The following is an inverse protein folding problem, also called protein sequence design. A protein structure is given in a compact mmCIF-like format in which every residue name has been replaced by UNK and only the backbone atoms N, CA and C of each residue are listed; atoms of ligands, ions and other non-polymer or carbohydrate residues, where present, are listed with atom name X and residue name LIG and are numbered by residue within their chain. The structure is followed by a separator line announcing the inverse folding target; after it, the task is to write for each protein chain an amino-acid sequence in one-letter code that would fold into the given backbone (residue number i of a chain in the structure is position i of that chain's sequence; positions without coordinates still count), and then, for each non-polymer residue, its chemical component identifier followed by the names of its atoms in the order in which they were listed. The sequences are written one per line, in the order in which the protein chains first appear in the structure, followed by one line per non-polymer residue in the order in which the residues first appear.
data_IF_511201346713
#
_entry.id   IF_511201346713
#
_cell.length_a   1.000
_cell.length_b   1.000
_cell.length_c   1.000
_cell.angle_alpha   90.00
_cell.angle_beta   90.00
_cell.angle_gamma   90.00
#
_symmetry.space_group_name_H-M   'P 1'
#
loop_
_entity.id
_entity.type
_entity.pdbx_description
1 polymer ?
#
# COMPACT_ATOMS: atom_id res chain seq x y z
N UNK A 1 -20.22 -4.87 -10.62
CA UNK A 1 -18.39 -4.57 -10.84
C UNK A 1 -17.57 -3.65 -10.64
N UNK A 2 -18.44 -2.07 -10.21
CA UNK A 2 -17.53 -0.69 -9.83
C UNK A 2 -16.83 -1.12 -8.22
N UNK A 3 -17.48 -1.73 -7.49
CA UNK A 3 -17.12 -1.87 -6.35
C UNK A 3 -16.14 -2.31 -5.99
N UNK A 4 -15.75 -3.46 -6.38
CA UNK A 4 -14.20 -4.12 -6.65
C UNK A 4 -13.34 -3.36 -6.39
N UNK A 5 -13.20 -2.59 -7.75
CA UNK A 5 -12.53 -1.75 -8.50
C UNK A 5 -12.53 -0.56 -7.58
N UNK A 6 -13.19 0.26 -7.04
CA UNK A 6 -12.90 1.32 -6.14
C UNK A 6 -12.37 1.02 -5.15
N UNK A 7 -12.55 -0.38 -4.81
CA UNK A 7 -11.75 -1.16 -3.38
C UNK A 7 -10.66 -1.35 -3.64
N UNK A 8 -10.17 -1.97 -4.66
CA UNK A 8 -8.76 -1.94 -4.83
C UNK A 8 -7.98 -0.73 -5.08
N UNK A 9 -8.81 0.31 -6.02
CA UNK A 9 -8.24 1.75 -5.98
C UNK A 9 -7.70 2.00 -4.39
N UNK A 10 -8.74 2.13 -3.81
CA UNK A 10 -8.67 2.74 -2.08
C UNK A 10 -7.53 2.49 -1.82
N UNK A 11 -7.21 0.98 -2.14
CA UNK A 11 -6.33 0.02 -0.72
C UNK A 11 -4.63 0.37 -1.74
N UNK A 12 -4.78 0.76 -2.88
CA UNK A 12 -3.38 0.86 -3.40
C UNK A 12 -3.12 2.18 -2.74
N UNK A 13 -4.20 3.56 -2.78
CA UNK A 13 -4.13 4.71 -1.69
C UNK A 13 -3.51 4.77 -0.48
N UNK A 14 -4.15 3.77 0.16
CA UNK A 14 -3.69 3.46 1.78
C UNK A 14 -2.17 2.95 1.68
N UNK A 15 -1.65 2.12 0.77
CA UNK A 15 -0.34 1.82 0.92
C UNK A 15 0.65 2.63 0.08
N UNK A 16 0.13 3.62 -0.65
CA UNK A 16 0.96 4.67 -0.74
C UNK A 16 1.12 5.86 0.14
N UNK A 17 -0.11 6.00 1.08
CA UNK A 17 0.12 6.83 2.13
C UNK A 17 1.11 6.25 3.14
N UNK A 18 1.14 4.82 3.69
CA UNK A 18 1.94 4.03 4.29
C UNK A 18 3.06 4.42 4.19
N UNK A 19 3.56 4.11 2.71
CA UNK A 19 4.81 4.03 2.30
C UNK A 19 5.76 5.56 2.75
N UNK A 20 4.24 6.36 2.67
CA UNK A 20 4.52 8.57 2.84
C UNK A 20 5.16 7.86 4.49
N UNK A 21 4.38 7.59 5.21
CA UNK A 21 4.98 7.59 6.33
C UNK A 21 5.99 6.46 7.08
N UNK A 22 6.38 5.49 6.61
CA UNK A 22 7.13 4.57 7.02
C UNK A 22 8.74 5.57 6.46
N UNK A 23 8.47 6.05 4.56
CA UNK A 23 10.00 6.66 4.40
C UNK A 23 10.73 7.81 5.20
N UNK A 24 9.12 8.62 6.02
CA UNK A 24 9.55 9.77 7.28
C UNK A 24 10.24 8.71 8.28
N UNK A 25 9.97 7.50 8.84
CA UNK A 25 10.17 6.65 9.69
C UNK A 25 11.44 6.48 9.53
N UNK A 26 12.05 6.48 8.32
CA UNK A 26 13.63 5.69 7.79
C UNK A 26 14.33 7.13 7.94
N UNK A 27 13.77 8.42 7.61
CA UNK A 27 15.08 9.52 7.74
C UNK A 27 15.02 10.16 9.28
N UNK A 28 14.02 10.08 9.93
CA UNK A 28 14.02 9.99 11.55
C UNK A 28 15.44 8.65 11.97
N UNK A 29 15.16 7.15 11.78
CA UNK A 29 15.99 6.87 12.31
C UNK A 29 17.50 6.87 11.72
N UNK A 30 17.54 7.64 9.87
CA UNK A 30 18.81 7.66 9.87
C UNK A 30 19.31 8.61 10.48
N UNK A 31 18.56 9.91 10.59
CA UNK A 31 19.39 11.23 11.34
C UNK A 31 19.54 10.89 12.63
N UNK A 32 18.81 9.99 13.29
CA UNK A 32 19.46 9.45 14.65
C UNK A 32 20.34 8.54 15.01
N UNK A 33 21.07 7.84 13.55
CA UNK A 33 21.90 7.15 13.58
C UNK A 33 23.08 8.40 13.38
N UNK A 34 23.37 9.19 12.28
CA UNK A 34 23.76 10.05 12.35
C UNK A 34 24.44 11.13 13.69
N UNK A 35 23.34 11.21 14.47
CA UNK A 35 23.60 11.90 15.61
C UNK A 35 24.20 11.59 16.61
N UNK A 36 24.51 10.05 16.50
CA UNK A 36 24.70 9.10 17.63
C UNK A 36 26.41 8.73 17.57
N UNK A 37 26.21 8.86 15.75
CA UNK A 37 27.61 8.83 14.67
C UNK A 37 28.85 9.57 15.65
N UNK A 38 28.58 10.88 15.29
CA UNK A 38 28.64 12.26 16.10
C UNK A 38 28.95 12.19 17.15
N UNK A 39 27.80 12.41 18.06
CA UNK A 39 28.29 11.63 19.53
C UNK A 39 29.62 10.96 19.93
N UNK A 40 29.21 9.81 18.91
CA UNK A 40 30.55 8.84 19.50
C UNK A 40 32.06 9.55 18.74
N UNK A 41 32.22 10.55 17.92
CA UNK A 41 33.44 10.91 17.23
C UNK A 41 33.86 12.31 18.19
N UNK A 42 32.66 12.68 19.05
CA UNK A 42 32.72 13.99 19.81
C UNK A 42 33.45 13.38 21.15
N UNK A 43 32.91 12.56 21.60
CA UNK A 43 33.28 12.24 23.12
C UNK A 43 34.82 12.14 23.16
N UNK A 44 35.48 12.79 24.52
CA UNK A 44 36.44 12.39 24.98
C UNK A 44 35.86 10.93 25.83
N UNK A 45 36.75 9.49 24.95
CA UNK A 45 36.59 8.12 25.86
C UNK A 45 36.49 7.64 27.45
N UNK A 46 35.10 8.01 27.21
CA UNK A 46 34.89 7.24 28.99
C UNK A 46 34.06 5.85 28.17
N UNK A 47 34.78 4.50 29.11
CA UNK A 47 33.90 3.10 28.51
C UNK A 47 32.75 2.75 28.92
N UNK A 48 32.28 4.10 29.89
CA UNK A 48 30.32 3.78 30.09
C UNK A 48 29.34 4.56 29.66
N UNK A 49 30.22 5.48 28.60
CA UNK A 49 28.98 6.06 28.14
C UNK A 49 29.48 5.64 26.28
N UNK A 50 30.58 5.47 26.31
CA UNK A 50 30.58 4.66 24.60
C UNK A 50 29.69 3.03 24.67
N UNK A 51 30.07 2.85 25.57
CA UNK A 51 29.13 1.06 25.71
C UNK A 51 27.09 1.42 25.45
N UNK A 52 27.16 3.04 26.40
CA UNK A 52 25.69 2.96 25.79
C UNK A 52 25.47 3.63 24.99
N UNK A 53 26.44 4.51 24.10
CA UNK A 53 25.65 4.66 23.03
C UNK A 53 25.85 3.85 21.68
N UNK A 54 26.81 2.43 22.00
CA UNK A 54 27.04 2.12 21.11
C UNK A 54 25.64 1.21 20.81
N UNK A 55 24.93 0.67 22.28
CA UNK A 55 23.97 -0.26 22.28
C UNK A 55 22.68 0.71 22.21
N UNK A 56 22.72 2.40 22.24
CA UNK A 56 21.34 3.07 21.12
C UNK A 56 21.62 3.13 19.81
N UNK A 57 22.73 3.24 19.60
CA UNK A 57 23.33 2.76 18.11
C UNK A 57 22.84 1.63 17.15
N UNK A 58 23.24 0.24 17.84
CA UNK A 58 22.91 -0.69 17.64
C UNK A 58 20.98 -1.01 17.62
N UNK A 59 20.61 -0.52 18.59
CA UNK A 59 18.93 -0.43 18.63
C UNK A 59 18.41 0.32 17.18
N UNK A 60 19.33 1.28 17.31
CA UNK A 60 18.91 1.97 15.59
C UNK A 60 18.72 1.58 14.46
N UNK A 61 20.05 1.13 14.37
CA UNK A 61 20.00 0.35 13.04
C UNK A 61 19.10 -0.98 12.84
N UNK A 62 19.14 -1.83 13.60
CA UNK A 62 18.09 -2.28 14.37
C UNK A 62 16.64 -1.92 13.51
N UNK A 63 16.25 -0.99 14.39
CA UNK A 63 14.72 0.15 14.03
C UNK A 63 15.00 -0.09 12.64
N UNK A 64 15.60 0.69 12.15
CA UNK A 64 15.92 1.38 10.55
C UNK A 64 15.73 0.18 9.41
N UNK A 65 16.47 -1.41 10.01
CA UNK A 65 16.35 -2.57 9.36
C UNK A 65 15.28 -2.96 9.35
N UNK A 66 14.66 -3.06 10.01
CA UNK A 66 13.07 -3.43 9.89
C UNK A 66 12.47 -2.82 9.56
N UNK A 67 12.10 -0.97 9.53
CA UNK A 67 11.41 -0.59 9.02
C UNK A 67 11.86 -0.64 7.11
N UNK A 68 13.02 -0.48 6.92
CA UNK A 68 13.37 -1.08 5.42
C UNK A 68 12.86 -1.98 4.80
N UNK A 69 12.53 -3.40 5.62
CA UNK A 69 12.03 -4.10 5.15
C UNK A 69 10.53 -4.81 4.76
N UNK A 70 10.15 -3.70 5.84
CA UNK A 70 8.93 -3.40 5.88
C UNK A 70 8.21 -2.17 5.14
N UNK A 71 9.04 -1.30 4.54
CA UNK A 71 8.95 -0.92 3.11
C UNK A 71 9.31 -1.60 1.86
N UNK A 72 9.90 -2.58 2.22
CA UNK A 72 9.95 -3.76 0.44
C UNK A 72 8.77 -4.27 0.67
N UNK A 73 8.30 -5.17 1.22
CA UNK A 73 7.15 -5.48 1.86
C UNK A 73 5.92 -5.19 1.10
N UNK A 74 5.24 -3.55 1.24
CA UNK A 74 4.34 -2.94 0.84
C UNK A 74 4.46 -1.91 -0.32
N UNK A 75 5.64 -2.09 -0.94
CA UNK A 75 6.31 -2.09 -2.17
C UNK A 75 5.81 -3.32 -3.02
N UNK A 76 6.59 -4.55 -2.45
CA UNK A 76 5.74 -5.28 -2.97
C UNK A 76 4.40 -5.38 -3.51
N UNK A 77 3.77 -5.63 -1.89
CA UNK A 77 2.35 -5.78 -2.31
C UNK A 77 1.65 -4.59 -3.18
N UNK A 78 1.69 -3.59 -3.25
CA UNK A 78 1.52 -2.54 -4.02
C UNK A 78 1.44 -2.30 -5.50
N UNK A 79 2.53 -3.33 -5.72
CA UNK A 79 3.17 -3.88 -7.30
C UNK A 79 1.94 -4.96 -7.70
N UNK A 80 1.95 -5.46 -6.86
CA UNK A 80 1.24 -6.96 -6.94
C UNK A 80 -0.37 -6.06 -7.64
N UNK A 81 -1.71 -5.19 -6.48
CA UNK A 81 -2.03 -4.78 -6.60
C UNK A 81 -1.91 -3.63 -7.48
N UNK A 82 -1.28 -3.02 -8.44
CA UNK A 82 -1.17 -2.49 -9.16
C UNK A 82 -1.37 -3.11 -10.74
N UNK A 83 -0.72 -4.39 -10.42
CA UNK A 83 -1.18 -5.36 -11.55
C UNK A 83 -2.39 -5.94 -11.82
N UNK A 84 -2.68 -6.42 -10.80
CA UNK A 84 -4.26 -7.03 -11.00
C UNK A 84 -5.25 -5.86 -11.36
N UNK A 85 -4.84 -4.49 -10.62
CA UNK A 85 -5.97 -3.42 -10.92
C UNK A 85 -5.78 -3.76 -12.68
N UNK A 86 -4.59 -3.20 -13.75
CA UNK A 86 -4.49 -2.99 -14.91
C UNK A 86 -4.89 -4.21 -15.39
N UNK A 87 -5.30 -5.33 -15.17
CA UNK A 87 -5.57 -6.69 -15.60
C UNK A 87 -7.11 -6.77 -15.92
N UNK A 88 -7.69 -5.97 -14.73
CA UNK A 88 -9.20 -6.11 -14.52
C UNK A 88 -9.70 -4.65 -15.34
N UNK A 89 -8.86 -3.63 -15.55
CA UNK A 89 -8.96 -2.65 -16.62
C UNK A 89 -9.00 -3.36 -17.91
N UNK A 90 -8.10 -3.98 -18.20
CA UNK A 90 -7.83 -4.49 -19.61
C UNK A 90 -9.18 -5.71 -19.58
N UNK A 91 -9.53 -6.21 -19.02
CA UNK A 91 -10.74 -7.25 -19.18
C UNK A 91 -11.95 -6.52 -18.77
N UNK A 92 -12.05 -5.54 -18.25
CA UNK A 92 -13.41 -4.43 -18.37
C UNK A 92 -13.45 -4.10 -20.07
N UNK A 93 -12.38 -3.36 -20.96
CA UNK A 93 -12.50 -2.91 -22.03
C UNK A 93 -12.79 -4.34 -23.33
N UNK A 94 -12.31 -5.55 -22.82
CA UNK A 94 -12.39 -6.49 -23.39
C UNK A 94 -13.79 -6.95 -23.57
N UNK A 95 -14.28 -7.13 -22.37
CA UNK A 95 -15.62 -7.39 -22.13
C UNK A 95 -16.31 -6.49 -22.82
N UNK A 96 -16.38 -5.21 -22.77
CA UNK A 96 -16.83 -4.04 -23.05
C UNK A 96 -17.08 -4.24 -24.92
N UNK A 97 -15.83 -4.47 -25.61
CA UNK A 97 -15.96 -5.26 -27.15
C UNK A 97 -16.30 -6.45 -27.57
N UNK A 98 -17.16 -7.49 -26.51
CA UNK A 98 -17.69 -8.44 -27.02
C UNK A 98 -18.97 -8.39 -26.46
N UNK A 99 -19.18 -7.60 -25.99
CA UNK A 99 -20.76 -7.45 -25.48
C UNK A 99 -21.76 -6.65 -26.74
N UNK A 100 -22.91 -6.66 -27.69
CA UNK A 100 -23.27 -6.40 -28.61
C UNK A 100 -23.97 -5.38 -27.99
N UNK A 101 -23.62 -4.49 -28.87
CA UNK A 101 -24.90 -2.89 -28.39
C UNK A 101 -25.87 -2.84 -28.12
N UNK A 102 -26.17 -4.34 -27.68
CA UNK A 102 -28.22 -4.37 -27.73
C UNK A 102 -28.23 -5.46 -26.14
N UNK A 103 -26.81 -5.31 -25.66
CA UNK A 103 -27.63 -5.85 -23.96
C UNK A 103 -27.58 -4.69 -23.21
N UNK A 104 -27.43 -3.91 -23.10
CA UNK A 104 -28.27 -2.93 -22.31
C UNK A 104 -29.70 -2.73 -22.26
N UNK A 105 -29.73 -3.26 -23.71
CA UNK A 105 -32.08 -3.08 -23.42
C UNK A 105 -32.26 -4.35 -23.31
N UNK A 106 -31.26 -5.40 -23.10
CA UNK A 106 -32.15 -6.62 -22.87
C UNK A 106 -31.76 -6.89 -21.38
N UNK A 107 -30.68 -6.34 -20.85
CA UNK A 107 -30.75 -6.16 -19.02
C UNK A 107 -31.88 -5.01 -18.96
N UNK A 108 -32.16 -4.17 -19.59
CA UNK A 108 -33.14 -3.21 -18.91
C UNK A 108 -34.66 -3.49 -19.39
N UNK A 109 -35.41 -4.53 -20.50
CA UNK A 109 -36.46 -5.36 -20.29
C UNK A 109 -36.55 -6.45 -19.24
N UNK A 110 -35.35 -7.38 -19.49
CA UNK A 110 -35.94 -8.31 -17.89
C UNK A 110 -35.81 -7.63 -16.58
N UNK A 111 -35.56 -6.18 -16.07
CA UNK A 111 -36.00 -5.68 -14.97
C UNK A 111 -37.14 -5.67 -14.85
N UNK A 112 -38.45 -5.23 -16.22
CA UNK A 112 -39.68 -4.52 -16.10
C UNK A 112 -40.27 -6.35 -16.26
N UNK A 113 -40.22 -7.07 -16.46
CA UNK A 113 -40.53 -8.44 -16.91
C UNK A 113 -40.28 -9.08 -15.38
N UNK A 114 -39.46 -8.98 -15.11
CA UNK A 114 -39.36 -9.49 -13.54
C UNK A 114 -39.79 -8.75 -12.20
N UNK A 115 -40.40 -7.50 -12.52
CA UNK A 115 -41.05 -6.36 -11.48
C UNK A 115 -42.65 -6.71 -11.57
N UNK A 116 -43.08 -7.31 -12.23
CA UNK A 116 -44.78 -7.57 -13.18
C UNK A 116 -45.32 -8.70 -12.17
N UNK A 117 -44.04 -9.79 -12.09
CA UNK A 117 -44.59 -11.43 -11.67
C UNK A 117 -44.33 -11.14 -9.46
N UNK A 118 -44.76 -9.79 -9.05
CA UNK A 118 -44.58 -10.25 -7.87
C UNK A 118 -45.11 -9.07 -7.08
N UNK A 119 -46.25 -8.50 -8.05
CA UNK A 119 -47.73 -7.64 -7.29
C UNK A 119 -48.74 -8.75 -7.77
N UNK A 120 -48.32 -9.96 -8.43
CA UNK A 120 -49.66 -10.74 -8.39
C UNK A 120 -50.26 -11.33 -6.77
N UNK A 121 -50.39 -11.08 -5.88
CA UNK A 121 -50.77 -12.41 -5.20
C UNK A 121 -51.64 -10.81 -4.05
#
# INVERSE_FOLDING_TARGET
MCYAYKSLSNQIQQLQSELGIMSEELSVHDKAISNLTHELEDMTFDVSDGYKIAKTLQEMLLKRRRTKYEISQIRSLKSHLESLEFKLKDNEKKLKNYLPHNWDRVIHSNKEEFGKDLVSH
#
